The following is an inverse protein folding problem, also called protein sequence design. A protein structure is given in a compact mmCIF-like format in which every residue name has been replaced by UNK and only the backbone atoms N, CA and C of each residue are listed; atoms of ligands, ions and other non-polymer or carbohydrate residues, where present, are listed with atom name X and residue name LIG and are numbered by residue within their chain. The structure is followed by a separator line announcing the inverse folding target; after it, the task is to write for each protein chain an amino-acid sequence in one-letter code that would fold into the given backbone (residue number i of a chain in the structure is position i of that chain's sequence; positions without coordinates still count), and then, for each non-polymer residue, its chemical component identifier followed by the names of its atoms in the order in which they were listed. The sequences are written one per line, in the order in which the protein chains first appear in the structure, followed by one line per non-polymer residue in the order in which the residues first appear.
data_IF_425399977165
#
_entry.id   IF_425399977165
#
_cell.length_a   1.000
_cell.length_b   1.000
_cell.length_c   1.000
_cell.angle_alpha   90.00
_cell.angle_beta   90.00
_cell.angle_gamma   90.00
#
_symmetry.space_group_name_H-M   'P 1'
#
loop_
_entity.id
_entity.type
_entity.pdbx_description
1 polymer ?
#
# COMPACT_ATOMS: atom_id res chain seq x y z
N UNK A 1 -34.49 -4.65 -26.74
CA UNK A 1 -33.26 -4.35 -26.31
C UNK A 1 -32.65 -3.21 -25.87
N UNK A 2 -32.52 -3.49 -24.82
CA UNK A 2 -31.77 -2.61 -23.68
C UNK A 2 -29.91 -2.98 -23.41
N UNK A 3 -29.20 -1.94 -24.09
CA UNK A 3 -28.40 -2.08 -24.03
C UNK A 3 -27.52 -1.17 -23.17
N UNK A 4 -27.20 -1.49 -21.93
CA UNK A 4 -26.47 -0.90 -20.70
C UNK A 4 -24.97 -1.00 -21.19
N UNK A 5 -24.21 0.32 -21.00
CA UNK A 5 -22.68 0.22 -20.65
C UNK A 5 -22.28 -0.61 -19.67
N UNK A 6 -21.42 -1.39 -19.66
CA UNK A 6 -20.58 -2.07 -18.41
C UNK A 6 -20.27 -0.66 -17.06
N UNK A 7 -20.53 -0.85 -15.78
CA UNK A 7 -20.22 -0.18 -14.90
C UNK A 7 -18.88 0.27 -14.90
N UNK A 8 -18.51 1.45 -14.28
CA UNK A 8 -17.21 2.07 -14.03
C UNK A 8 -16.69 1.28 -12.91
N UNK A 9 -15.48 0.99 -13.07
CA UNK A 9 -14.55 0.04 -11.81
C UNK A 9 -13.22 0.95 -11.73
N UNK A 10 -13.37 1.43 -10.53
CA UNK A 10 -11.84 2.02 -10.04
C UNK A 10 -11.19 1.45 -8.45
N UNK A 11 -10.30 0.02 -8.78
CA UNK A 11 -10.36 -0.48 -7.84
C UNK A 11 -9.00 0.45 -6.67
N UNK A 12 -8.22 0.95 -7.41
CA UNK A 12 -7.47 2.43 -6.35
C UNK A 12 -5.87 2.75 -6.73
N UNK A 13 -5.37 3.13 -6.78
CA UNK A 13 -3.46 3.28 -6.93
C UNK A 13 -2.97 1.82 -6.20
N UNK A 14 -2.45 1.50 -7.29
CA UNK A 14 -1.47 -0.05 -6.82
C UNK A 14 -0.53 0.43 -5.72
N UNK A 15 -0.47 1.25 -5.72
CA UNK A 15 0.78 2.63 -4.60
C UNK A 15 0.05 3.50 -4.18
N UNK A 16 -0.25 3.76 -3.18
CA UNK A 16 -1.35 4.73 -2.89
C UNK A 16 -0.04 6.19 -2.62
N UNK A 17 0.83 5.11 -1.90
CA UNK A 17 2.34 6.02 -1.44
C UNK A 17 3.39 6.55 -2.16
N UNK A 18 3.11 6.46 -3.60
CA UNK A 18 3.95 6.49 -4.78
C UNK A 18 4.49 8.08 -4.69
N UNK A 19 5.59 8.57 -4.47
CA UNK A 19 6.52 9.51 -4.17
C UNK A 19 5.95 10.22 -5.31
N UNK A 20 6.38 11.68 -5.19
CA UNK A 20 6.27 13.06 -6.09
C UNK A 20 7.31 12.36 -7.71
N UNK A 21 6.87 12.60 -8.86
CA UNK A 21 8.17 12.42 -9.60
C UNK A 21 8.19 10.73 -10.39
N UNK A 22 7.89 9.73 -9.44
CA UNK A 22 7.56 8.20 -9.30
C UNK A 22 6.51 8.02 -10.36
N UNK A 23 6.09 6.65 -11.27
CA UNK A 23 5.18 6.58 -11.96
C UNK A 23 4.48 5.22 -10.58
N UNK A 24 3.05 5.40 -10.94
CA UNK A 24 2.19 4.06 -10.90
C UNK A 24 1.23 4.08 -11.41
N UNK A 25 0.36 2.99 -10.90
CA UNK A 25 -1.07 2.16 -11.84
C UNK A 25 -2.18 3.14 -11.01
N UNK A 26 -3.37 3.12 -11.48
CA UNK A 26 -4.73 2.96 -11.26
C UNK A 26 -5.26 1.56 -11.70
N UNK A 27 -5.72 0.88 -10.76
CA UNK A 27 -6.54 -0.81 -11.30
C UNK A 27 -7.45 -0.44 -11.56
N UNK A 28 -8.43 -1.34 -12.17
CA UNK A 28 -10.00 -0.92 -12.56
C UNK A 28 -10.63 -2.00 -13.45
N UNK A 29 -11.53 -1.47 -14.33
CA UNK A 29 -12.06 -2.18 -15.04
C UNK A 29 -13.08 -1.04 -16.14
N UNK A 30 -13.26 -1.41 -17.52
CA UNK A 30 -13.81 -1.02 -18.43
C UNK A 30 -13.62 1.20 -18.25
N UNK A 31 -12.30 1.02 -18.51
CA UNK A 31 -11.85 2.64 -18.44
C UNK A 31 -12.33 2.92 -19.98
N UNK A 32 -11.77 2.51 -20.77
CA UNK A 32 -11.46 3.07 -22.05
C UNK A 32 -13.48 3.54 -22.67
N UNK A 33 -14.54 2.18 -22.09
CA UNK A 33 -15.76 3.28 -22.14
C UNK A 33 -16.39 4.16 -21.49
N UNK A 34 -15.95 4.76 -20.76
CA UNK A 34 -15.49 6.43 -19.59
C UNK A 34 -14.77 7.31 -20.63
N UNK A 35 -14.15 7.37 -21.78
CA UNK A 35 -13.50 8.12 -22.15
C UNK A 35 -11.76 8.71 -21.22
N UNK A 36 -11.47 7.41 -20.39
CA UNK A 36 -10.04 7.42 -19.82
C UNK A 36 -9.26 6.82 -20.62
N UNK A 37 -8.34 7.82 -21.22
CA UNK A 37 -7.25 7.32 -22.05
C UNK A 37 -6.35 8.51 -22.06
N UNK A 38 -5.35 8.40 -23.07
CA UNK A 38 -3.85 8.85 -22.67
C UNK A 38 -4.35 10.32 -22.90
N UNK A 39 -5.14 10.63 -24.13
CA UNK A 39 -5.50 11.59 -24.78
C UNK A 39 -6.64 12.68 -24.00
N UNK A 40 -7.84 11.83 -23.47
CA UNK A 40 -9.02 12.54 -22.60
C UNK A 40 -8.85 12.44 -21.05
N UNK A 41 -8.55 11.57 -20.39
CA UNK A 41 -7.99 11.60 -19.27
C UNK A 41 -8.09 12.55 -18.18
N UNK A 42 -7.99 13.27 -17.41
CA UNK A 42 -7.48 14.53 -16.80
C UNK A 42 -8.22 13.80 -15.39
N UNK A 43 -6.51 13.56 -14.70
CA UNK A 43 -6.26 13.09 -13.64
C UNK A 43 -5.13 14.07 -12.76
N UNK A 44 -5.90 14.18 -11.64
CA UNK A 44 -5.01 15.59 -10.73
C UNK A 44 -5.04 15.11 -9.44
N UNK A 45 -3.78 15.76 -8.55
CA UNK A 45 -3.81 15.38 -7.12
C UNK A 45 -4.01 16.76 -6.49
N UNK A 46 -4.79 17.23 -6.49
CA UNK A 46 -5.38 18.50 -5.81
C UNK A 46 -5.45 19.55 -7.34
N UNK A 47 -5.00 20.43 -7.29
CA UNK A 47 -4.06 20.99 -8.65
C UNK A 47 -3.39 20.84 -9.28
N UNK A 48 -2.21 19.56 -8.85
CA UNK A 48 -1.14 19.46 -9.16
C UNK A 48 -1.55 18.16 -10.88
N UNK A 49 -1.57 18.34 -12.05
CA UNK A 49 -1.78 17.92 -12.96
C UNK A 49 -1.07 16.55 -13.12
N UNK A 50 -1.05 14.89 -13.49
CA UNK A 50 -0.70 13.61 -13.64
C UNK A 50 -0.54 13.50 -14.78
N UNK A 51 0.55 12.78 -15.37
CA UNK A 51 0.92 12.95 -16.76
C UNK A 51 0.36 11.31 -16.80
N UNK A 52 -0.76 11.23 -17.62
CA UNK A 52 -0.93 9.52 -18.24
C UNK A 52 0.11 9.51 -19.34
N UNK A 53 0.35 7.99 -18.92
CA UNK A 53 1.57 7.75 -19.87
C UNK A 53 1.27 6.93 -20.96
N UNK A 54 0.24 5.89 -19.79
CA UNK A 54 -0.43 4.91 -20.37
C UNK A 54 -2.01 4.45 -20.32
N UNK A 55 -3.09 3.55 -21.45
CA UNK A 55 -4.03 3.39 -20.66
C UNK A 55 -4.82 2.72 -21.13
N UNK A 56 -4.87 1.44 -20.75
CA UNK A 56 -5.68 0.17 -20.90
C UNK A 56 -6.97 0.25 -20.59
N UNK A 57 -7.76 -0.89 -21.08
CA UNK A 57 -8.98 -0.88 -20.41
C UNK A 57 -9.46 -1.26 -18.78
N UNK A 58 -8.20 -2.16 -18.35
CA UNK A 58 -8.17 -2.05 -16.69
C UNK A 58 -7.26 -1.10 -16.00
N UNK A 59 -5.92 -0.36 -16.98
CA UNK A 59 -5.30 -0.03 -15.95
C UNK A 59 -4.58 1.16 -16.65
N UNK A 60 -4.54 2.30 -15.79
CA UNK A 60 -3.85 3.37 -16.19
C UNK A 60 -2.06 3.76 -15.64
N UNK A 61 -1.39 3.64 -16.50
CA UNK A 61 -0.21 4.53 -15.58
C UNK A 61 0.11 5.67 -15.75
N UNK A 62 0.51 6.31 -15.02
CA UNK A 62 -0.09 7.62 -14.38
C UNK A 62 1.68 8.43 -14.10
N UNK A 63 2.05 9.20 -14.35
CA UNK A 63 3.70 9.64 -13.37
C UNK A 63 2.98 10.74 -12.44
N UNK A 64 3.16 10.68 -11.19
CA UNK A 64 2.65 11.65 -9.99
C UNK A 64 3.45 12.94 -10.46
N UNK A 65 3.15 14.21 -10.19
CA UNK A 65 3.55 15.71 -10.31
C UNK A 65 4.01 15.83 -9.33
N UNK A 66 5.39 16.31 -9.93
CA UNK A 66 6.86 16.79 -8.73
C UNK A 66 6.15 17.50 -7.31
N UNK A 67 5.03 18.28 -7.59
CA UNK A 67 4.49 19.32 -6.61
C UNK A 67 3.44 18.86 -5.81
N UNK A 68 2.88 17.58 -6.47
CA UNK A 68 2.22 16.66 -5.76
C UNK A 68 1.99 16.39 -4.27
N UNK A 69 1.04 16.93 -3.40
CA UNK A 69 1.02 17.40 -1.74
C UNK A 69 0.40 16.12 -1.23
N UNK A 70 0.76 15.28 0.00
CA UNK A 70 0.26 14.12 0.78
C UNK A 70 -1.06 14.18 0.80
N UNK A 71 -1.87 13.29 1.59
CA UNK A 71 -2.96 13.57 1.98
C UNK A 71 -3.82 14.44 0.83
N UNK A 72 -4.03 14.60 -0.15
CA UNK A 72 -4.34 15.09 -0.70
C UNK A 72 -5.33 13.81 -2.41
N UNK A 73 -6.51 13.62 -2.22
CA UNK A 73 -6.98 12.45 -3.00
C UNK A 73 -6.59 12.85 -4.60
N UNK A 74 -6.30 11.68 -5.32
CA UNK A 74 -6.34 11.82 -6.95
C UNK A 74 -7.36 12.09 -7.27
N UNK A 75 -7.93 12.69 -8.06
CA UNK A 75 -9.07 12.59 -9.21
C UNK A 75 -8.64 12.11 -10.09
N UNK A 76 -9.60 11.37 -10.72
CA UNK A 76 -9.62 11.34 -11.96
C UNK A 76 -11.29 11.19 -12.69
N UNK A 77 -11.31 11.91 -14.11
CA UNK A 77 -12.40 12.26 -15.00
C UNK A 77 -12.06 11.92 -16.26
N UNK A 78 -12.67 10.66 -16.85
CA UNK A 78 -12.70 11.04 -18.49
C UNK A 78 -13.82 11.42 -19.36
N UNK A 79 -14.29 11.74 -20.79
CA UNK A 79 -14.93 12.39 -21.31
C UNK A 79 -16.18 12.34 -21.12
N UNK A 80 -16.82 10.61 -20.93
CA UNK A 80 -17.78 10.45 -20.83
C UNK A 80 -18.44 9.73 -19.34
N UNK A 81 -17.70 10.40 -17.97
CA UNK A 81 -17.87 10.73 -16.66
C UNK A 81 -18.45 11.62 -16.58
N UNK A 82 -19.73 11.69 -16.11
CA UNK A 82 -20.61 12.59 -15.37
C UNK A 82 -19.53 13.60 -14.11
N UNK A 83 -19.13 12.69 -13.07
CA UNK A 83 -17.72 13.44 -11.89
C UNK A 83 -17.28 12.73 -12.03
N UNK A 84 -15.93 13.54 -11.34
CA UNK A 84 -14.78 12.81 -11.20
C UNK A 84 -15.02 11.78 -9.98
N UNK A 85 -13.84 10.88 -9.93
CA UNK A 85 -13.67 9.76 -9.14
C UNK A 85 -12.43 10.38 -8.33
N UNK A 86 -12.77 10.17 -6.78
CA UNK A 86 -11.35 10.90 -6.36
C UNK A 86 -10.74 9.03 -5.45
N UNK A 87 -9.69 9.51 -5.20
CA UNK A 87 -9.00 7.96 -4.76
C UNK A 87 -8.22 8.45 -4.11
N UNK A 88 -7.41 7.71 -2.72
CA UNK A 88 -6.69 8.18 -1.66
C UNK A 88 -5.17 8.61 -2.56
N UNK A 89 -4.20 9.22 -2.07
CA UNK A 89 -3.00 9.42 -2.02
C UNK A 89 -2.14 10.07 -0.86
N UNK A 90 -1.41 9.13 -0.96
CA UNK A 90 -0.35 9.56 0.34
C UNK A 90 -1.03 10.20 1.37
N UNK A 91 -2.36 9.25 1.58
CA UNK A 91 -2.85 9.83 2.93
C UNK A 91 -2.07 9.45 4.58
N UNK A 92 -1.22 9.63 4.71
CA UNK A 92 -0.22 8.88 5.40
C UNK A 92 -1.03 8.67 7.16
N UNK A 93 -1.48 10.02 7.35
CA UNK A 93 -2.10 10.50 8.51
C UNK A 93 -0.87 10.78 9.32
N UNK A 94 -1.05 9.60 10.94
CA UNK A 94 -0.09 9.71 11.98
C UNK A 94 0.98 8.30 11.43
N UNK A 95 1.99 8.96 11.11
CA UNK A 95 3.17 7.62 10.42
C UNK A 95 3.11 6.69 11.98
N UNK A 96 3.78 6.02 11.83
CA UNK A 96 4.01 4.93 13.01
C UNK A 96 5.45 4.45 12.60
N UNK A 97 5.88 3.90 11.56
CA UNK A 97 6.80 3.63 10.70
C UNK A 97 7.21 3.47 9.23
N UNK A 98 8.38 4.06 8.84
CA UNK A 98 8.58 3.89 7.30
C UNK A 98 9.77 2.98 6.67
N UNK A 99 9.88 2.38 7.82
CA UNK A 99 11.71 0.90 7.97
C UNK A 99 12.44 1.71 7.15
N UNK A 100 12.75 2.84 6.79
CA UNK A 100 13.76 3.33 6.18
C UNK A 100 15.17 3.56 7.23
N UNK A 101 14.74 3.19 8.97
CA UNK A 101 15.49 2.73 9.79
C UNK A 101 14.83 2.24 10.69
N UNK A 102 15.64 1.58 11.96
CA UNK A 102 14.87 0.38 12.87
C UNK A 102 14.63 1.37 13.65
N UNK A 103 13.49 1.22 13.90
CA UNK A 103 12.42 1.76 14.89
C UNK A 103 13.33 2.00 16.63
N UNK A 104 14.02 2.83 16.34
CA UNK A 104 15.06 3.10 17.90
C UNK A 104 14.87 3.90 18.80
N UNK A 105 13.86 4.77 18.11
CA UNK A 105 13.41 6.08 19.40
C UNK A 105 12.20 5.13 20.05
N UNK A 106 11.92 5.17 21.58
CA UNK A 106 11.05 4.50 21.89
C UNK A 106 10.74 3.42 22.65
N UNK A 107 11.94 2.58 22.80
CA UNK A 107 12.73 1.50 22.84
C UNK A 107 11.76 0.12 22.64
N UNK A 108 11.50 0.14 21.40
CA UNK A 108 11.37 -0.87 20.49
C UNK A 108 12.40 -2.02 20.75
N UNK A 109 12.20 -3.22 21.30
CA UNK A 109 13.67 -4.05 20.92
C UNK A 109 12.66 -4.99 20.20
N UNK A 110 13.32 -6.06 19.00
CA UNK A 110 12.65 -7.18 18.58
C UNK A 110 13.54 -8.23 19.24
N UNK A 111 12.85 -9.32 19.18
CA UNK A 111 13.00 -10.72 18.92
C UNK A 111 12.49 -12.05 18.70
N UNK A 112 13.19 -13.13 18.12
CA UNK A 112 12.88 -14.38 17.72
C UNK A 112 12.70 -15.38 18.28
N UNK A 113 11.26 -16.25 18.42
CA UNK A 113 11.69 -17.39 19.21
C UNK A 113 12.70 -18.55 18.47
N UNK A 114 12.83 -18.26 17.00
CA UNK A 114 13.74 -19.29 16.48
C UNK A 114 14.54 -18.64 15.93
N UNK A 115 15.76 -18.51 16.58
CA UNK A 115 16.97 -17.61 16.22
C UNK A 115 18.23 -18.12 14.84
N UNK A 116 17.81 -19.29 14.23
CA UNK A 116 17.95 -19.63 12.97
C UNK A 116 17.27 -19.08 12.10
N UNK A 117 16.43 -18.42 12.35
CA UNK A 117 15.33 -17.66 11.18
C UNK A 117 15.70 -16.32 11.01
N UNK A 118 16.64 -15.91 9.78
CA UNK A 118 17.12 -15.06 9.70
C UNK A 118 16.04 -13.79 9.32
N UNK A 119 15.71 -12.97 10.19
CA UNK A 119 14.81 -12.34 10.29
C UNK A 119 15.00 -10.90 10.52
N UNK A 120 14.95 -9.65 10.31
CA UNK A 120 15.00 -8.65 10.60
C UNK A 120 16.17 -7.63 9.74
N UNK A 121 15.65 -7.93 8.44
CA UNK A 121 16.58 -7.09 7.60
C UNK A 121 15.62 -5.74 7.18
N UNK A 122 16.14 -4.77 7.43
CA UNK A 122 15.95 -3.42 6.87
C UNK A 122 16.22 -3.99 5.44
N UNK A 123 15.95 -4.14 4.12
CA UNK A 123 15.78 -4.83 2.61
C UNK A 123 15.67 -3.40 1.79
N UNK A 124 16.37 -3.19 1.01
CA UNK A 124 16.10 -2.41 -0.15
C UNK A 124 16.00 -3.07 -1.44
N UNK A 125 15.51 -4.23 -2.09
CA UNK A 125 15.66 -4.89 -3.08
C UNK A 125 16.93 -5.53 -3.73
N UNK A 126 18.04 -4.46 -3.12
CA UNK A 126 19.65 -5.19 -3.82
C UNK A 126 20.00 -6.17 -3.37
N UNK A 127 19.53 -6.81 -2.43
CA UNK A 127 20.13 -7.99 -1.50
C UNK A 127 20.03 -9.25 -2.40
N UNK A 128 19.47 -9.38 -3.90
CA UNK A 128 19.30 -10.79 -4.29
C UNK A 128 18.11 -11.63 -4.94
N UNK A 129 18.15 -12.08 -5.56
CA UNK A 129 16.79 -12.86 -5.74
C UNK A 129 15.67 -12.98 -4.62
N UNK A 130 14.81 -13.37 -5.05
CA UNK A 130 13.94 -13.45 -3.36
C UNK A 130 13.47 -12.04 -2.93
N UNK A 131 14.55 -11.25 -3.05
CA UNK A 131 13.69 -10.02 -2.87
C UNK A 131 12.91 -9.02 -2.96
N UNK A 132 12.09 -8.46 -3.43
CA UNK A 132 10.95 -7.72 -4.10
C UNK A 132 12.08 -6.36 -3.93
N UNK A 133 11.54 -5.37 -4.89
CA UNK A 133 12.05 -3.96 -5.15
C UNK A 133 10.82 -3.73 -3.84
N UNK A 134 11.42 -2.54 -3.26
CA UNK A 134 10.39 -1.70 -2.33
C UNK A 134 9.42 -0.82 -2.60
N UNK A 135 8.02 -1.10 -2.47
CA UNK A 135 6.98 -0.19 -2.48
C UNK A 135 7.36 1.32 -3.56
N UNK A 136 8.37 1.61 -2.93
CA UNK A 136 8.79 3.32 -3.64
C UNK A 136 10.48 3.35 -3.60
N UNK A 137 11.01 3.94 -5.18
CA UNK A 137 12.27 3.64 -4.73
C UNK A 137 13.01 4.47 -3.68
N UNK A 138 14.34 4.13 -3.47
CA UNK A 138 14.74 4.29 -2.24
C UNK A 138 14.57 4.39 -0.92
N UNK A 139 13.55 3.75 -0.66
CA UNK A 139 12.91 2.88 0.55
C UNK A 139 13.51 1.59 0.74
N UNK A 140 13.19 1.13 2.18
CA UNK A 140 13.26 -0.11 2.89
C UNK A 140 11.83 -0.55 3.16
N UNK A 141 12.40 -2.12 3.54
CA UNK A 141 11.37 -2.45 3.70
C UNK A 141 11.38 -3.73 4.97
N UNK A 142 10.72 -4.26 5.89
CA UNK A 142 11.18 -5.22 6.80
C UNK A 142 10.85 -6.65 6.10
N UNK A 143 11.94 -7.71 6.04
CA UNK A 143 11.80 -8.63 5.47
C UNK A 143 11.33 -9.60 6.65
N UNK A 144 10.44 -10.43 6.72
CA UNK A 144 10.05 -11.89 7.84
C UNK A 144 10.68 -12.97 6.53
N UNK A 145 10.95 -14.02 7.13
CA UNK A 145 11.47 -14.80 6.86
C UNK A 145 11.82 -15.91 7.44
N UNK A 146 11.69 -17.21 7.57
CA UNK A 146 12.08 -18.53 8.29
C UNK A 146 10.52 -19.15 8.61
N UNK A 147 10.79 -20.47 9.64
CA UNK A 147 9.81 -21.43 9.51
C UNK A 147 9.28 -20.80 11.20
N UNK A 148 7.75 -20.99 11.10
CA UNK A 148 7.34 -20.87 12.43
C UNK A 148 6.61 -22.11 12.46
N UNK A 149 6.53 -22.93 14.29
CA UNK A 149 5.82 -24.32 14.29
C UNK A 149 4.78 -23.96 14.90
N UNK A 150 4.06 -24.71 15.24
CA UNK A 150 2.90 -24.44 16.22
C UNK A 150 3.12 -23.35 17.17
N UNK A 151 1.67 -22.97 17.49
CA UNK A 151 1.86 -21.58 18.42
C UNK A 151 3.08 -21.08 18.73
N UNK A 152 4.06 -21.17 17.67
CA UNK A 152 5.31 -19.95 17.86
C UNK A 152 5.00 -18.89 16.96
N UNK A 153 5.93 -17.55 17.29
CA UNK A 153 5.76 -16.38 16.52
C UNK A 153 7.18 -16.28 15.84
N UNK A 154 7.17 -15.13 14.82
CA UNK A 154 8.44 -14.99 14.62
C UNK A 154 9.12 -13.75 14.50
N UNK A 155 8.00 -12.65 14.71
CA UNK A 155 8.87 -11.47 15.64
C UNK A 155 7.62 -11.02 16.40
N UNK A 156 8.79 -10.37 17.48
CA UNK A 156 7.61 -9.87 18.95
C UNK A 156 8.26 -8.48 18.59
N UNK A 157 7.83 -7.42 18.29
CA UNK A 157 8.70 -5.81 18.65
C UNK A 157 7.84 -5.68 20.06
N UNK A 158 8.73 -5.41 20.72
CA UNK A 158 8.29 -5.37 22.19
C UNK A 158 8.71 -3.73 22.54
N UNK A 159 8.06 -2.77 22.73
CA UNK A 159 7.96 -1.54 23.31
C UNK A 159 6.39 -0.61 22.65
N UNK A 160 6.32 0.74 22.73
CA UNK A 160 5.17 1.26 22.71
C UNK A 160 5.31 2.52 21.81
N UNK A 161 4.28 2.91 21.54
CA UNK A 161 3.99 4.11 20.69
C UNK A 161 2.81 4.69 21.33
N UNK A 162 3.55 5.84 21.15
CA UNK A 162 2.24 7.36 21.96
C UNK A 162 1.48 7.68 20.97
N UNK A 163 0.05 6.85 21.18
CA UNK A 163 -1.07 7.62 20.06
C UNK A 163 -1.23 9.00 20.51
N UNK A 164 -1.38 9.70 18.97
CA UNK A 164 -1.66 10.79 18.76
C UNK A 164 -2.75 11.42 19.80
N UNK A 165 -3.07 12.63 19.98
CA UNK A 165 -3.89 13.06 20.95
C UNK A 165 -5.24 13.03 20.40
N UNK A 166 -5.46 13.58 19.00
CA UNK A 166 -6.35 13.36 18.33
C UNK A 166 -7.10 11.64 17.94
N UNK A 167 -6.34 11.10 17.85
CA UNK A 167 -6.75 9.60 17.11
C UNK A 167 -7.73 9.18 18.47
N UNK A 168 -6.91 9.44 19.99
CA UNK A 168 -6.85 9.28 21.23
C UNK A 168 -8.60 9.75 21.79
N UNK A 169 -8.81 10.80 21.04
CA UNK A 169 -9.80 11.20 21.03
C UNK A 169 -10.98 10.76 20.18
N UNK A 170 -11.01 10.57 18.99
CA UNK A 170 -11.92 9.57 18.35
C UNK A 170 -11.26 8.38 17.58
N UNK A 171 -10.60 7.35 18.36
CA UNK A 171 -10.48 5.87 17.59
C UNK A 171 -11.00 5.62 16.31
N UNK A 172 -12.25 5.87 16.25
CA UNK A 172 -13.15 4.93 15.50
C UNK A 172 -12.95 5.78 14.37
N UNK A 173 -12.68 7.30 14.16
CA UNK A 173 -12.13 7.82 12.87
C UNK A 173 -10.95 7.65 12.00
N UNK A 174 -10.47 6.73 12.68
CA UNK A 174 -8.71 6.10 12.12
C UNK A 174 -8.60 5.05 11.82
N UNK A 175 -8.23 4.15 10.71
CA UNK A 175 -7.76 3.10 10.21
C UNK A 175 -6.08 2.64 10.99
N UNK A 176 -5.84 1.60 11.14
CA UNK A 176 -4.19 1.52 11.19
C UNK A 176 -3.84 1.29 9.72
N UNK A 177 -3.40 1.80 8.67
CA UNK A 177 -2.73 0.94 7.68
C UNK A 177 -1.38 0.50 7.75
N UNK A 178 -0.84 -0.16 6.60
CA UNK A 178 0.55 -0.73 6.39
C UNK A 178 -0.01 -1.65 5.14
N UNK A 179 1.70 -1.41 4.50
CA UNK A 179 1.72 -2.28 3.38
C UNK A 179 2.86 -3.35 3.19
N UNK A 180 1.88 -4.62 2.66
CA UNK A 180 2.02 -6.10 3.00
C UNK A 180 2.31 -6.51 1.61
N UNK A 181 3.81 -7.30 1.16
CA UNK A 181 4.36 -7.96 -0.13
C UNK A 181 4.43 -9.80 0.57
N UNK A 182 3.92 -10.19 -0.46
CA UNK A 182 4.13 -11.54 0.31
C UNK A 182 4.85 -12.50 -0.93
N UNK A 183 5.62 -13.69 -0.27
CA UNK A 183 6.21 -15.12 -1.50
C UNK A 183 4.78 -15.68 -2.35
N UNK A 184 4.99 -16.17 -3.61
CA UNK A 184 3.98 -16.65 -4.22
C UNK A 184 4.30 -18.19 -3.53
N UNK A 185 5.45 -18.52 -2.94
CA UNK A 185 5.75 -19.95 -3.01
C UNK A 185 5.78 -19.75 -1.18
N UNK A 186 5.79 -19.05 -0.53
CA UNK A 186 5.24 -18.91 1.03
C UNK A 186 4.09 -17.86 1.42
N UNK A 187 2.79 -17.93 0.63
CA UNK A 187 2.13 -16.95 1.15
C UNK A 187 1.54 -16.78 2.69
N UNK A 188 1.26 -16.02 2.85
CA UNK A 188 0.70 -15.56 4.59
C UNK A 188 -0.56 -16.53 4.30
N UNK A 189 -0.82 -17.40 5.65
CA UNK A 189 -2.13 -18.20 5.40
C UNK A 189 -2.79 -17.44 6.79
N UNK A 190 -3.99 -18.06 6.81
CA UNK A 190 -5.50 -17.72 7.88
C UNK A 190 -5.05 -18.14 9.76
N UNK A 191 -3.30 -18.19 9.87
CA UNK A 191 -3.36 -18.21 11.05
C UNK A 191 -2.05 -17.04 11.12
N UNK A 192 -1.94 -16.46 10.13
CA UNK A 192 -0.51 -15.11 10.07
C UNK A 192 -1.51 -14.52 11.02
N UNK A 193 -0.81 -13.28 11.76
CA UNK A 193 -1.49 -12.11 13.08
C UNK A 193 -0.56 -11.22 12.28
N UNK A 194 -1.17 -10.26 12.45
CA UNK A 194 -0.28 -8.62 12.61
C UNK A 194 -0.98 -8.10 14.08
N UNK A 195 -0.88 -7.82 15.18
CA UNK A 195 -1.20 -6.93 16.30
C UNK A 195 -0.89 -5.67 16.78
N UNK A 196 -1.68 -5.08 17.19
CA UNK A 196 -1.48 -3.63 17.93
C UNK A 196 -2.08 -3.54 18.91
N UNK A 197 -1.66 -4.51 20.47
CA UNK A 197 -2.31 -4.21 21.29
C UNK A 197 -2.93 -5.30 21.61
N UNK A 198 -4.27 -4.84 21.37
CA UNK A 198 -5.39 -5.54 21.53
C UNK A 198 -6.26 -5.56 19.98
N UNK A 199 -5.77 -4.66 19.19
CA UNK A 199 -6.07 -4.65 17.87
C UNK A 199 -5.44 -6.51 17.37
N UNK A 200 -5.60 -6.78 16.70
CA UNK A 200 -5.47 -8.31 15.66
C UNK A 200 -5.82 -8.26 14.27
N UNK A 201 -5.04 -8.37 13.20
CA UNK A 201 -5.48 -8.48 12.11
C UNK A 201 -4.66 -9.92 11.71
N UNK A 202 -5.71 -10.41 11.49
CA UNK A 202 -5.52 -11.64 10.39
C UNK A 202 -5.96 -11.88 9.05
N UNK A 203 -5.28 -11.97 7.98
CA UNK A 203 -5.65 -12.05 6.63
C UNK A 203 -6.90 -12.79 6.32
N UNK A 204 -7.25 -14.04 7.12
CA UNK A 204 -8.12 -15.23 6.73
C UNK A 204 -7.83 -15.93 5.46
N UNK A 205 -8.40 -16.64 5.12
CA UNK A 205 -8.34 -17.88 4.24
C UNK A 205 -8.62 -17.36 2.49
N UNK A 206 -8.51 -15.93 1.68
CA UNK A 206 -8.35 -15.46 0.74
C UNK A 206 -6.75 -15.56 0.03
N UNK A 207 -5.80 -15.21 2.01
CA UNK A 207 -4.61 -14.64 1.88
C UNK A 207 -4.55 -13.11 1.43
N UNK A 208 -3.04 -13.26 1.19
CA UNK A 208 -2.55 -11.12 0.90
C UNK A 208 -2.07 -11.64 -1.02
N UNK A 209 -2.69 -10.78 -1.86
CA UNK A 209 -2.36 -10.86 -3.28
C UNK A 209 -0.64 -11.30 -3.06
N UNK A 210 0.01 -12.27 -4.10
CA UNK A 210 1.50 -12.58 -3.93
C UNK A 210 1.67 -11.86 -4.83
N UNK A 211 3.39 -11.05 -4.42
CA UNK A 211 4.00 -10.46 -5.28
C UNK A 211 3.69 -9.12 -5.61
N UNK A 212 2.51 -8.92 -4.55
CA UNK A 212 2.12 -7.27 -4.88
C UNK A 212 2.10 -6.68 -3.65
N UNK A 213 2.15 -5.35 -3.15
CA UNK A 213 2.10 -4.43 -1.84
C UNK A 213 -0.02 -4.70 -1.47
#
# INVERSE_FOLDING_TARGET
FTVSIPELKIDGLQNEFTNPGDTTVISGDNFDLYGITVEQADVRIGNAICTVIDATRSDITLQIPANAQPNTDLTIQGGEMAEPVAIPYMNTGHQIFDFNDWPGSGGFTHSSQFPDNTLNFLCDGTEGDGYPEPLNEGMKYLRFHGNVGAWGWMVLWAGYIQVPADVAADPAAYNLCFEVCTNASYPLNSTTRIALGNFMWMPGASGIPVNTY
#
